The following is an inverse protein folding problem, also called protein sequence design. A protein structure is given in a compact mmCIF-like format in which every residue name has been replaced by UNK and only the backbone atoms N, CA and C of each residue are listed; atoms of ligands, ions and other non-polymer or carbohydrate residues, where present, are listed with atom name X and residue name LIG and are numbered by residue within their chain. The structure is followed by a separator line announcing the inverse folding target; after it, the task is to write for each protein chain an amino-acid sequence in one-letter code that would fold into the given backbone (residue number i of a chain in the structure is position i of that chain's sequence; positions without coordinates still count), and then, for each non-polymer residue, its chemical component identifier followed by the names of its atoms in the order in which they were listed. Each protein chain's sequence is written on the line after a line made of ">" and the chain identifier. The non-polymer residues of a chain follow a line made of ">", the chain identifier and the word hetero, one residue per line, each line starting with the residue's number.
data_IF_700148121469
#
_entry.id   IF_700148121469
#
_cell.length_a   1.000
_cell.length_b   1.000
_cell.length_c   1.000
_cell.angle_alpha   90.00
_cell.angle_beta   90.00
_cell.angle_gamma   90.00
#
_symmetry.space_group_name_H-M   'P 1'
#
loop_
_entity.id
_entity.type
_entity.pdbx_description
1 polymer ?
#
# COMPACT_ATOMS: atom_id res chain seq x y z
N UNK A 1 -19.90 37.24 -15.25
CA UNK A 1 -19.09 36.06 -15.46
C UNK A 1 -19.03 35.15 -14.57
N UNK A 2 -20.81 34.18 -15.42
CA UNK A 2 -21.41 33.36 -14.11
C UNK A 2 -20.15 32.03 -13.84
N UNK A 3 -20.16 32.24 -12.35
CA UNK A 3 -19.55 30.67 -11.44
C UNK A 3 -21.02 30.21 -11.83
N UNK A 4 -20.87 29.10 -12.74
CA UNK A 4 -22.71 28.35 -12.52
C UNK A 4 -22.41 27.65 -11.11
N UNK A 5 -23.29 27.81 -10.65
CA UNK A 5 -23.68 26.98 -9.10
C UNK A 5 -23.74 25.63 -9.01
N UNK A 6 -22.69 25.08 -9.52
CA UNK A 6 -22.56 23.80 -9.70
C UNK A 6 -23.15 22.78 -8.84
N UNK A 7 -24.24 22.65 -8.86
CA UNK A 7 -25.55 21.92 -7.65
C UNK A 7 -24.65 20.89 -6.71
N UNK A 8 -23.45 19.99 -7.60
CA UNK A 8 -22.83 19.45 -7.15
C UNK A 8 -22.38 19.72 -5.28
N UNK A 9 -21.98 20.95 -5.44
CA UNK A 9 -21.14 22.24 -4.64
C UNK A 9 -21.63 22.85 -3.26
N UNK A 10 -23.05 22.32 -3.49
CA UNK A 10 -24.00 23.79 -3.18
C UNK A 10 -23.68 22.69 -1.87
N UNK A 11 -23.52 24.00 -0.60
CA UNK A 11 -23.05 23.29 0.81
C UNK A 11 -21.83 23.42 1.22
N UNK A 12 -21.13 22.29 0.41
CA UNK A 12 -19.30 22.86 0.63
C UNK A 12 -18.81 23.78 1.39
N UNK A 13 -18.38 22.92 2.48
CA UNK A 13 -17.51 24.59 3.44
C UNK A 13 -15.99 24.22 3.72
N UNK A 14 -15.17 24.87 3.38
CA UNK A 14 -14.18 23.83 3.83
C UNK A 14 -13.83 24.20 5.23
N UNK A 15 -12.82 23.20 6.03
CA UNK A 15 -12.73 23.25 7.39
C UNK A 15 -11.57 24.47 7.57
N UNK A 16 -12.29 25.43 8.56
CA UNK A 16 -11.41 26.13 8.94
C UNK A 16 -9.70 25.59 9.21
N UNK A 17 -8.94 26.77 9.15
CA UNK A 17 -7.76 26.07 9.73
C UNK A 17 -6.83 25.06 9.02
N UNK A 18 -7.40 24.65 8.24
CA UNK A 18 -6.38 22.95 7.73
C UNK A 18 -6.69 23.57 6.31
N UNK A 19 -5.42 22.36 5.68
CA UNK A 19 -5.38 22.87 3.75
C UNK A 19 -6.35 22.46 3.17
N UNK A 20 -7.09 22.63 2.18
CA UNK A 20 -8.54 21.93 1.50
C UNK A 20 -7.79 21.57 0.11
N UNK A 21 -8.13 20.29 -0.17
CA UNK A 21 -7.27 19.82 -1.56
C UNK A 21 -8.45 20.37 -2.73
N UNK A 22 -9.85 21.08 -2.10
CA UNK A 22 -10.46 21.10 -3.46
C UNK A 22 -10.40 22.75 -3.86
N UNK A 23 -10.50 23.43 -2.75
CA UNK A 23 -10.61 24.93 -2.66
C UNK A 23 -9.15 25.78 -2.59
N UNK A 24 -9.11 26.44 -2.83
CA UNK A 24 -7.95 27.21 -2.16
C UNK A 24 -8.67 28.91 -2.30
N UNK A 25 -8.62 29.69 -1.39
CA UNK A 25 -8.98 31.31 -1.60
C UNK A 25 -10.57 31.29 -1.58
N UNK A 26 -11.15 29.92 -2.08
CA UNK A 26 -12.92 30.48 -1.86
C UNK A 26 -12.76 30.19 -3.57
N UNK A 27 -11.76 29.74 -4.42
CA UNK A 27 -12.01 28.88 -5.87
C UNK A 27 -11.69 27.68 -5.53
N UNK A 28 -11.94 26.83 -6.61
CA UNK A 28 -11.75 25.75 -6.67
C UNK A 28 -10.28 25.24 -7.69
N UNK A 29 -9.64 24.54 -6.96
CA UNK A 29 -7.96 24.14 -7.74
C UNK A 29 -8.46 23.63 -9.26
N UNK A 30 -7.42 24.24 -10.02
CA UNK A 30 -7.80 24.10 -11.48
C UNK A 30 -8.29 22.63 -12.06
N UNK A 31 -7.14 21.87 -11.10
CA UNK A 31 -7.12 20.43 -11.27
C UNK A 31 -8.55 19.28 -10.82
N UNK A 32 -9.20 20.25 -10.59
CA UNK A 32 -10.32 19.50 -10.60
C UNK A 32 -11.44 19.65 -11.31
N UNK A 33 -10.97 21.10 -12.52
CA UNK A 33 -12.12 21.93 -13.12
C UNK A 33 -12.18 20.90 -14.09
N UNK A 34 -11.95 19.21 -14.98
CA UNK A 34 -12.52 18.57 -15.58
C UNK A 34 -13.15 17.49 -14.31
N UNK A 35 -12.95 16.90 -13.58
CA UNK A 35 -13.87 16.13 -12.76
C UNK A 35 -14.81 16.28 -12.39
N UNK A 36 -15.20 17.86 -11.47
CA UNK A 36 -16.23 18.43 -11.81
C UNK A 36 -17.26 18.55 -12.53
N UNK A 37 -16.70 19.21 -13.67
CA UNK A 37 -17.36 19.19 -14.69
C UNK A 37 -18.08 18.48 -15.51
N UNK A 38 -16.95 17.57 -15.00
CA UNK A 38 -17.55 15.71 -15.39
C UNK A 38 -18.96 15.46 -14.48
N UNK A 39 -18.04 15.43 -13.84
CA UNK A 39 -19.63 15.11 -12.69
C UNK A 39 -20.90 15.74 -12.59
N UNK A 40 -21.27 17.31 -12.60
CA UNK A 40 -21.38 17.50 -13.00
C UNK A 40 -22.75 17.67 -14.19
N UNK A 41 -22.06 17.08 -14.95
CA UNK A 41 -22.47 17.04 -16.43
C UNK A 41 -22.90 15.39 -15.93
N UNK A 42 -22.70 14.49 -15.31
CA UNK A 42 -23.02 13.00 -15.33
C UNK A 42 -24.70 13.44 -14.08
N UNK A 43 -24.45 14.12 -13.56
CA UNK A 43 -26.40 14.64 -12.43
C UNK A 43 -26.35 13.92 -11.38
N UNK A 44 -26.55 14.52 -10.30
CA UNK A 44 -26.97 13.53 -8.85
C UNK A 44 -27.46 12.03 -8.78
N UNK A 45 -28.46 12.01 -9.88
CA UNK A 45 -29.46 10.53 -9.68
C UNK A 45 -28.30 9.33 -10.73
N UNK A 46 -27.53 9.79 -11.76
CA UNK A 46 -26.34 8.90 -12.26
C UNK A 46 -25.60 8.42 -11.24
N UNK A 47 -24.88 9.95 -10.50
CA UNK A 47 -23.92 9.51 -9.81
C UNK A 47 -24.28 8.79 -8.71
N UNK A 48 -25.49 8.39 -8.10
CA UNK A 48 -25.80 7.60 -6.80
C UNK A 48 -25.95 6.19 -7.29
N UNK A 49 -26.48 6.13 -8.74
CA UNK A 49 -26.26 4.68 -9.56
C UNK A 49 -24.52 3.99 -9.57
N UNK A 50 -24.21 5.19 -10.12
CA UNK A 50 -22.54 4.57 -9.82
C UNK A 50 -21.99 4.43 -8.71
N UNK A 51 -22.34 5.07 -7.55
CA UNK A 51 -22.26 4.41 -6.17
C UNK A 51 -22.36 3.52 -6.01
N UNK A 52 -24.09 3.11 -6.10
CA UNK A 52 -24.13 1.71 -5.73
C UNK A 52 -23.49 1.00 -6.12
N UNK A 53 -23.12 0.37 -7.62
CA UNK A 53 -22.56 -0.19 -8.49
C UNK A 53 -21.38 -0.41 -8.30
N UNK A 54 -20.38 1.09 -7.35
CA UNK A 54 -19.36 0.58 -6.70
C UNK A 54 -19.32 -0.40 -5.68
N UNK A 55 -20.28 -0.15 -4.94
CA UNK A 55 -20.16 -1.16 -3.87
C UNK A 55 -20.87 -2.26 -3.74
N UNK A 56 -21.48 -2.75 -4.77
CA UNK A 56 -21.81 -3.66 -5.34
C UNK A 56 -20.82 -4.69 -5.98
N UNK A 57 -20.17 -3.76 -6.84
CA UNK A 57 -18.40 -4.48 -6.99
C UNK A 57 -17.70 -4.92 -6.60
N UNK A 58 -17.54 -3.52 -5.23
CA UNK A 58 -16.98 -4.42 -3.74
C UNK A 58 -17.09 -5.09 -3.59
N UNK A 59 -18.65 -5.52 -2.84
CA UNK A 59 -19.46 -6.30 -2.73
C UNK A 59 -18.66 -8.14 -3.43
N UNK A 60 -19.11 -7.78 -4.38
CA UNK A 60 -19.04 -9.30 -5.30
C UNK A 60 -17.76 -9.94 -5.61
N UNK A 61 -16.85 -8.67 -5.52
CA UNK A 61 -15.25 -8.98 -5.10
C UNK A 61 -14.65 -9.48 -3.48
N UNK A 62 -15.35 -9.48 -2.69
CA UNK A 62 -15.59 -9.60 -1.35
C UNK A 62 -14.54 -8.39 -0.48
N UNK A 63 -14.40 -7.26 -1.24
CA UNK A 63 -13.16 -6.31 -0.79
C UNK A 63 -13.83 -5.82 0.27
N UNK A 64 -13.44 -6.77 1.99
CA UNK A 64 -13.29 -6.00 3.35
C UNK A 64 -12.33 -5.58 4.08
N UNK A 65 -12.81 -4.84 5.41
CA UNK A 65 -11.69 -4.45 5.94
C UNK A 65 -12.66 -5.20 7.60
N UNK A 66 -11.58 -5.67 8.66
CA UNK A 66 -12.41 -6.23 9.64
C UNK A 66 -11.80 -5.54 10.88
N UNK A 67 -12.68 -4.85 11.48
CA UNK A 67 -12.48 -4.44 12.68
C UNK A 67 -11.71 -5.63 13.60
N UNK A 68 -10.96 -5.33 13.87
CA UNK A 68 -9.89 -6.20 15.42
C UNK A 68 -10.68 -5.84 16.87
N UNK A 69 -11.64 -6.85 16.81
CA UNK A 69 -12.18 -6.75 18.93
C UNK A 69 -13.73 -6.06 18.30
N UNK A 70 -14.29 -5.96 17.27
CA UNK A 70 -15.94 -5.64 17.53
C UNK A 70 -16.41 -7.27 17.42
N UNK A 71 -17.56 -6.97 18.93
CA UNK A 71 -17.62 -7.85 19.39
C UNK A 71 -18.83 -8.91 18.38
N UNK A 72 -18.76 -8.63 17.08
CA UNK A 72 -19.82 -8.79 15.93
C UNK A 72 -18.87 -9.71 15.17
N UNK A 73 -17.52 -9.49 15.01
CA UNK A 73 -16.49 -10.24 13.64
C UNK A 73 -17.52 -10.04 12.42
N UNK A 74 -17.95 -8.52 12.51
CA UNK A 74 -18.49 -8.13 10.60
C UNK A 74 -17.56 -7.61 10.14
N UNK A 75 -17.34 -8.53 8.98
CA UNK A 75 -16.59 -7.95 7.90
C UNK A 75 -16.94 -6.71 7.34
N UNK A 76 -16.94 -5.41 7.33
CA UNK A 76 -17.52 -4.22 7.09
C UNK A 76 -17.12 -4.43 5.82
N UNK A 77 -17.81 -3.78 4.44
CA UNK A 77 -17.69 -3.66 3.27
C UNK A 77 -17.04 -2.35 3.46
N UNK A 78 -15.87 -2.96 2.34
CA UNK A 78 -14.59 -1.20 2.20
C UNK A 78 -15.60 -0.09 1.64
N UNK A 79 -15.35 0.90 2.50
CA UNK A 79 -16.04 2.48 1.79
C UNK A 79 -14.89 2.72 0.65
N UNK A 80 -15.82 3.08 -0.28
CA UNK A 80 -15.47 4.24 -1.77
C UNK A 80 -16.08 4.69 -1.49
N UNK A 81 -15.34 6.32 -1.94
CA UNK A 81 -16.13 7.49 -2.40
C UNK A 81 -15.45 7.31 -3.81
N UNK A 82 -16.57 7.73 -4.50
CA UNK A 82 -16.26 8.08 -5.87
C UNK A 82 -15.46 9.34 -6.58
N UNK A 83 -15.04 10.53 -5.77
CA UNK A 83 -14.36 11.50 -5.64
C UNK A 83 -13.38 11.41 -4.83
N UNK A 84 -11.76 11.19 -6.14
CA UNK A 84 -10.70 11.34 -5.60
C UNK A 84 -9.83 12.20 -4.81
N UNK A 85 -8.75 12.21 -4.39
CA UNK A 85 -7.91 13.26 -4.05
C UNK A 85 -7.06 13.04 -5.05
N UNK A 86 -7.35 14.35 -5.66
CA UNK A 86 -6.44 15.05 -6.65
C UNK A 86 -4.70 15.28 -6.46
N UNK A 87 -3.46 14.90 -6.56
CA UNK A 87 -2.65 15.21 -6.35
C UNK A 87 -2.20 15.66 -7.84
N UNK A 88 -1.32 16.84 -8.33
CA UNK A 88 -0.71 17.05 -9.07
C UNK A 88 0.62 16.46 -9.43
N UNK A 89 0.95 16.70 -10.37
CA UNK A 89 2.54 15.70 -10.81
C UNK A 89 3.92 16.48 -9.89
N UNK A 90 3.77 18.15 -10.23
CA UNK A 90 4.68 18.82 -9.99
C UNK A 90 4.50 18.76 -8.38
N UNK A 91 3.25 18.99 -7.68
CA UNK A 91 2.85 18.18 -5.90
C UNK A 91 3.85 17.28 -5.89
N UNK A 92 3.05 16.16 -6.55
CA UNK A 92 3.89 14.18 -6.16
C UNK A 92 5.06 14.15 -6.45
N UNK A 93 6.16 15.12 -7.60
CA UNK A 93 7.78 14.95 -7.28
C UNK A 93 8.06 14.63 -6.29
N UNK A 94 8.24 16.38 -5.75
CA UNK A 94 8.94 16.30 -4.71
C UNK A 94 8.71 15.45 -3.28
N UNK A 95 7.28 14.93 -2.97
CA UNK A 95 7.00 14.27 -2.04
C UNK A 95 7.85 12.66 -2.34
N UNK A 96 7.76 12.21 -3.99
CA UNK A 96 8.32 10.68 -4.26
C UNK A 96 9.77 11.07 -3.96
N UNK A 97 10.20 12.18 -4.34
CA UNK A 97 11.77 12.28 -3.97
C UNK A 97 12.58 11.95 -3.01
N UNK A 98 11.45 12.90 -1.71
CA UNK A 98 11.58 12.39 -0.24
C UNK A 98 11.07 11.14 0.30
N UNK A 99 10.30 10.87 -0.22
CA UNK A 99 9.90 9.03 -0.01
C UNK A 99 10.94 8.11 -0.47
N UNK A 100 11.44 8.41 -1.90
CA UNK A 100 12.95 7.60 -2.32
C UNK A 100 13.95 7.61 -1.08
N UNK A 101 14.20 8.80 -0.76
CA UNK A 101 15.37 9.52 -0.10
C UNK A 101 15.40 8.38 1.41
N UNK A 102 13.82 8.63 1.46
CA UNK A 102 13.69 8.30 3.21
C UNK A 102 13.89 6.12 3.49
N UNK A 103 13.46 5.66 2.49
CA UNK A 103 13.62 4.53 2.16
C UNK A 103 14.81 4.19 2.30
N UNK A 104 15.81 4.60 1.33
CA UNK A 104 17.10 4.08 1.13
C UNK A 104 17.99 4.50 2.47
N UNK A 105 17.74 5.64 3.40
CA UNK A 105 18.01 5.90 4.37
C UNK A 105 17.55 5.01 5.81
N UNK A 106 16.27 4.80 5.32
CA UNK A 106 15.87 3.48 6.55
C UNK A 106 16.29 2.26 5.99
N UNK A 107 16.74 1.63 4.62
CA UNK A 107 17.67 0.58 4.80
C UNK A 107 18.83 0.43 5.08
N UNK A 108 20.02 1.38 4.85
CA UNK A 108 21.21 1.58 4.83
C UNK A 108 21.09 1.66 6.48
N UNK A 109 20.50 2.57 7.28
CA UNK A 109 19.98 1.95 9.29
C UNK A 109 20.08 0.92 9.28
N UNK A 110 18.62 -0.05 8.60
CA UNK A 110 18.19 -1.20 9.06
C UNK A 110 19.68 -2.21 8.78
N UNK A 111 20.49 -2.26 7.49
CA UNK A 111 21.26 -2.98 7.04
C UNK A 111 22.64 -2.54 8.19
N UNK A 112 22.89 -1.15 8.47
CA UNK A 112 24.03 -0.91 9.33
C UNK A 112 23.65 -1.05 10.98
N UNK A 113 22.21 -1.04 11.47
CA UNK A 113 22.16 -2.23 12.74
C UNK A 113 21.89 -3.49 13.35
N UNK A 114 22.07 -4.55 12.07
CA UNK A 114 22.12 -5.54 12.06
C UNK A 114 23.63 -6.35 11.59
N UNK A 115 24.47 -5.36 11.12
CA UNK A 115 25.61 -6.05 11.11
C UNK A 115 26.82 -4.92 11.69
N UNK A 116 27.52 -3.79 11.25
CA UNK A 116 28.45 -3.24 11.29
C UNK A 116 28.15 -2.03 12.38
N UNK A 117 26.70 -1.87 12.87
CA UNK A 117 26.85 -0.92 13.61
C UNK A 117 27.47 0.61 13.62
N UNK A 118 27.90 0.87 12.28
CA UNK A 118 28.59 2.46 12.45
C UNK A 118 28.13 3.02 13.27
N UNK A 119 26.82 3.42 13.23
CA UNK A 119 26.05 4.68 13.73
C UNK A 119 25.95 4.35 15.26
N UNK A 120 25.95 3.07 15.94
CA UNK A 120 26.20 3.01 17.04
C UNK A 120 27.68 3.64 17.90
N UNK A 121 28.72 2.69 17.11
CA UNK A 121 29.71 3.48 17.35
C UNK A 121 30.59 4.55 17.25
N UNK A 122 29.50 5.53 15.84
CA UNK A 122 29.65 6.67 16.08
C UNK A 122 28.62 7.98 16.68
N UNK A 123 27.51 7.11 17.80
CA UNK A 123 27.06 8.25 18.30
C UNK A 123 25.92 8.67 17.96
N UNK A 124 24.99 8.21 16.76
CA UNK A 124 24.27 8.59 16.10
C UNK A 124 23.12 7.92 16.12
N UNK A 125 22.88 6.66 16.91
CA UNK A 125 22.21 6.28 17.35
C UNK A 125 22.03 5.55 18.47
N UNK A 126 21.75 5.80 19.98
CA UNK A 126 21.95 5.56 21.36
C UNK A 126 21.52 3.63 21.44
N UNK A 127 22.85 3.04 21.89
CA UNK A 127 22.95 2.15 21.94
C UNK A 127 21.79 0.98 22.74
N UNK A 128 21.58 1.45 23.57
CA UNK A 128 20.41 1.33 24.66
C UNK A 128 18.73 1.24 23.82
N UNK A 129 18.77 2.42 22.42
CA UNK A 129 17.46 2.44 21.91
C UNK A 129 17.65 0.98 21.14
N UNK A 130 18.55 0.58 20.50
CA UNK A 130 18.63 -0.41 19.84
C UNK A 130 18.55 -2.07 20.92
N UNK A 131 19.31 -1.99 21.52
CA UNK A 131 19.44 -3.26 22.64
C UNK A 131 17.88 -3.82 23.47
N UNK A 132 17.54 -2.69 23.78
CA UNK A 132 15.80 -2.71 24.87
C UNK A 132 14.89 -2.84 23.71
N UNK A 133 15.14 -2.64 22.53
CA UNK A 133 13.86 -2.66 21.85
C UNK A 133 13.66 -4.18 21.62
N UNK A 134 11.90 -4.83 21.92
CA UNK A 134 11.43 -5.64 21.11
C UNK A 134 11.82 -6.37 19.84
N UNK A 135 11.78 -4.84 19.01
CA UNK A 135 11.18 -5.24 17.62
C UNK A 135 13.01 -5.12 17.19
N UNK A 136 14.41 -5.52 17.98
CA UNK A 136 15.48 -5.91 17.65
C UNK A 136 15.92 -7.21 17.64
N UNK A 137 15.81 -8.42 16.65
CA UNK A 137 16.13 -9.49 16.46
C UNK A 137 17.25 -9.65 16.25
N UNK A 138 17.57 -10.49 17.72
CA UNK A 138 19.30 -10.65 17.50
C UNK A 138 19.66 -12.00 16.88
N UNK A 139 18.58 -12.55 16.40
CA UNK A 139 18.63 -13.75 15.45
C UNK A 139 19.35 -13.66 13.79
N UNK A 140 18.99 -12.45 13.54
CA UNK A 140 18.83 -11.53 12.29
C UNK A 140 20.10 -10.90 12.29
N UNK A 141 21.26 -10.98 12.93
CA UNK A 141 22.17 -10.20 13.09
C UNK A 141 23.32 -11.16 12.06
N UNK A 142 23.78 -10.36 10.92
CA UNK A 142 25.01 -10.46 9.86
C UNK A 142 23.72 -11.12 8.74
N UNK A 143 22.47 -11.18 8.76
CA UNK A 143 21.80 -11.56 7.53
C UNK A 143 21.76 -11.23 6.31
N UNK A 144 21.64 -9.81 6.72
CA UNK A 144 21.84 -8.73 5.49
C UNK A 144 23.17 -8.31 4.63
N UNK A 145 23.61 -9.11 3.65
CA UNK A 145 25.12 -9.27 3.27
C UNK A 145 25.04 -7.57 2.55
N UNK A 146 26.34 -7.22 2.06
CA UNK A 146 26.87 -6.06 1.25
C UNK A 146 26.35 -6.33 0.38
N UNK A 147 25.19 -4.87 -0.46
CA UNK A 147 24.59 -4.84 -1.74
C UNK A 147 22.97 -5.61 -1.69
N UNK A 148 22.97 -6.53 -0.62
CA UNK A 148 21.10 -6.39 -0.34
C UNK A 148 20.00 -5.40 0.09
N UNK A 149 19.34 -4.96 -0.34
CA UNK A 149 18.42 -4.10 0.53
C UNK A 149 17.86 -5.25 1.38
N UNK A 150 17.91 -4.76 2.93
CA UNK A 150 16.98 -5.08 3.97
C UNK A 150 15.71 -5.01 3.69
N UNK A 151 15.49 -3.69 3.37
CA UNK A 151 13.60 -3.31 3.05
C UNK A 151 13.98 -3.29 1.55
N UNK A 152 12.79 -4.27 1.53
CA UNK A 152 12.70 -4.35 -0.07
C UNK A 152 11.22 -3.93 0.01
N UNK A 153 10.18 -3.72 0.61
CA UNK A 153 8.58 -3.38 0.85
C UNK A 153 8.60 -2.58 2.27
N UNK A 154 7.78 -1.09 1.89
CA UNK A 154 7.59 -0.25 3.37
C UNK A 154 6.49 0.41 2.38
N UNK A 155 6.02 1.12 3.68
CA UNK A 155 5.21 2.23 3.58
C UNK A 155 5.54 3.79 4.17
N UNK A 156 4.86 4.74 3.77
CA UNK A 156 5.35 5.88 4.83
C UNK A 156 3.71 6.45 5.11
N UNK A 157 2.69 6.76 6.25
CA UNK A 157 2.16 7.44 6.57
C UNK A 157 2.16 8.82 6.24
N UNK A 158 1.79 9.46 5.13
CA UNK A 158 2.16 11.57 5.10
C UNK A 158 0.78 11.95 5.12
N UNK A 159 0.44 13.19 5.46
CA UNK A 159 -0.32 13.65 5.76
C UNK A 159 -0.08 15.62 5.49
N UNK A 160 -0.75 16.34 4.96
CA UNK A 160 -0.61 17.54 4.39
C UNK A 160 -0.92 18.68 6.09
N UNK A 161 0.14 19.36 5.82
CA UNK A 161 -0.07 20.75 7.11
C UNK A 161 -1.19 21.78 6.83
N UNK A 162 -1.41 22.45 7.23
CA UNK A 162 -2.73 23.63 7.20
C UNK A 162 -1.74 24.33 5.92
N UNK A 163 -0.62 24.55 5.55
CA UNK A 163 0.24 25.15 4.77
C UNK A 163 0.03 24.78 3.56
N UNK A 164 -0.07 23.32 3.05
CA UNK A 164 -0.38 22.42 2.17
C UNK A 164 0.90 21.34 1.69
N UNK A 165 1.78 21.90 2.56
CA UNK A 165 2.92 20.63 3.05
C UNK A 165 2.78 19.15 3.11
N UNK A 166 3.46 18.40 3.00
CA UNK A 166 3.53 16.88 2.96
C UNK A 166 4.42 17.30 4.44
N UNK A 167 3.94 16.46 5.56
CA UNK A 167 4.79 15.71 6.65
C UNK A 167 4.84 14.19 6.79
N UNK A 168 5.35 13.71 6.79
CA UNK A 168 5.70 12.03 7.07
C UNK A 168 5.46 12.22 8.71
N UNK A 169 4.18 10.81 8.87
CA UNK A 169 3.77 10.60 10.48
C UNK A 169 4.72 9.52 10.94
N UNK A 170 4.74 8.90 9.48
CA UNK A 170 5.29 7.29 10.03
C UNK A 170 5.87 6.65 9.53
N UNK A 171 6.81 5.40 9.51
CA UNK A 171 6.93 4.59 8.44
C UNK A 171 6.05 3.24 8.95
N UNK A 172 5.87 2.03 8.11
CA UNK A 172 5.42 0.67 8.02
C UNK A 172 6.59 -0.11 7.49
N UNK A 173 7.46 -0.65 8.04
CA UNK A 173 8.84 -1.11 7.32
C UNK A 173 8.55 -3.20 7.40
N UNK A 174 7.84 -3.53 8.08
CA UNK A 174 7.58 -5.02 8.31
C UNK A 174 6.62 -5.38 7.40
N UNK A 175 5.02 -5.35 7.35
CA UNK A 175 4.50 -5.82 6.48
C UNK A 175 3.12 -5.06 6.08
N UNK A 176 3.27 -3.72 5.83
CA UNK A 176 2.43 -2.66 5.24
C UNK A 176 1.71 -2.99 4.05
N UNK A 177 -0.18 -2.96 4.86
CA UNK A 177 -1.00 -3.24 4.01
C UNK A 177 -1.75 -1.72 3.22
N UNK A 178 -2.51 -1.94 2.28
CA UNK A 178 -2.87 -0.73 1.42
C UNK A 178 -2.79 -0.78 -0.24
N UNK A 179 -1.73 -1.54 -0.70
CA UNK A 179 -1.43 -1.15 -1.61
C UNK A 179 -2.55 -2.18 -3.06
N UNK A 180 -2.64 -3.08 -2.11
CA UNK A 180 -4.19 -4.12 -2.81
C UNK A 180 -5.35 -3.04 -2.82
N UNK A 181 -5.95 -2.46 -1.74
CA UNK A 181 -7.00 -1.99 -1.71
C UNK A 181 -7.20 -1.03 -2.75
N UNK A 182 -5.47 0.08 -2.99
CA UNK A 182 -5.62 1.41 -3.50
C UNK A 182 -5.64 0.45 -5.65
N UNK A 183 -5.31 -0.65 -5.56
CA UNK A 183 -5.51 -0.94 -6.90
C UNK A 183 -7.37 -1.40 -7.09
N UNK A 184 -7.78 -2.08 -6.03
CA UNK A 184 -9.14 -2.55 -6.18
C UNK A 184 -9.71 -0.96 -6.83
N UNK A 185 -9.82 -0.23 -5.71
CA UNK A 185 -10.26 0.72 -5.95
C UNK A 185 -10.01 1.97 -7.30
N UNK A 186 -8.70 1.57 -7.41
CA UNK A 186 -8.73 2.30 -9.31
C UNK A 186 -9.26 1.16 -10.22
N UNK A 187 -9.48 -0.11 -10.29
CA UNK A 187 -10.46 -0.95 -11.08
C UNK A 187 -11.55 -0.48 -10.74
N UNK A 188 -12.63 -0.61 -9.97
CA UNK A 188 -13.80 -0.58 -9.66
C UNK A 188 -14.00 0.91 -10.32
N UNK A 189 -12.99 1.97 -9.29
CA UNK A 189 -13.36 3.40 -10.01
C UNK A 189 -13.43 3.61 -11.37
N UNK A 190 -12.56 2.92 -12.30
CA UNK A 190 -12.80 2.91 -14.03
C UNK A 190 -13.51 2.06 -14.68
N UNK A 191 -13.98 1.53 -13.58
CA UNK A 191 -15.64 0.45 -14.44
C UNK A 191 -16.90 1.32 -14.48
N UNK A 192 -16.69 2.46 -13.01
CA UNK A 192 -18.09 2.91 -12.84
C UNK A 192 -17.74 4.16 -13.41
N UNK A 193 -16.67 4.64 -13.65
CA UNK A 193 -16.65 6.46 -14.11
C UNK A 193 -15.29 6.70 -15.52
N UNK A 194 -16.23 5.17 -16.18
CA UNK A 194 -15.16 5.17 -17.45
C UNK A 194 -14.96 6.34 -18.19
N UNK A 195 -15.36 7.20 -18.22
CA UNK A 195 -15.19 8.30 -19.53
C UNK A 195 -14.45 8.73 -18.54
N UNK A 196 -14.25 9.42 -17.07
CA UNK A 196 -13.84 10.49 -16.32
C UNK A 196 -12.36 9.74 -16.46
N UNK A 197 -12.10 8.41 -15.94
CA UNK A 197 -10.86 7.80 -15.88
C UNK A 197 -10.01 7.83 -16.94
N UNK A 198 -10.85 7.61 -18.19
CA UNK A 198 -10.05 7.49 -19.85
C UNK A 198 -9.44 8.99 -19.82
N UNK A 199 -10.25 9.93 -19.93
CA UNK A 199 -9.69 11.29 -20.29
C UNK A 199 -8.85 11.89 -19.26
N UNK A 200 -8.94 11.96 -17.94
CA UNK A 200 -8.04 12.06 -16.98
C UNK A 200 -6.53 11.45 -17.58
N UNK A 201 -5.35 12.20 -17.22
CA UNK A 201 -4.05 11.93 -16.90
C UNK A 201 -3.81 10.69 -16.08
N UNK A 202 -4.70 10.10 -15.22
CA UNK A 202 -4.19 9.25 -13.95
C UNK A 202 -2.83 8.44 -14.36
N UNK A 203 -1.94 8.41 -13.34
CA UNK A 203 -0.97 7.41 -13.01
C UNK A 203 -1.05 6.10 -13.03
N UNK A 204 -0.91 4.98 -14.00
CA UNK A 204 -1.43 3.27 -14.37
C UNK A 204 -0.86 3.19 -12.83
N UNK A 205 -1.11 2.13 -12.04
CA UNK A 205 -0.70 1.38 -11.09
C UNK A 205 0.01 -0.11 -11.38
N UNK A 206 -0.47 -0.36 -12.43
CA UNK A 206 0.12 -1.67 -12.97
C UNK A 206 1.61 -1.79 -12.99
N UNK A 207 2.22 -0.59 -13.69
CA UNK A 207 3.55 -0.36 -13.81
C UNK A 207 4.43 -0.69 -12.09
N UNK A 208 3.60 -0.16 -11.23
CA UNK A 208 3.77 -0.56 -9.61
C UNK A 208 4.65 -1.81 -9.70
N UNK A 209 3.23 -3.10 -9.82
CA UNK A 209 3.35 -4.52 -9.40
C UNK A 209 3.87 -4.84 -9.81
N UNK A 210 4.06 -4.24 -11.43
CA UNK A 210 4.81 -5.49 -12.22
C UNK A 210 6.33 -4.88 -11.85
N UNK A 211 6.74 -3.79 -11.44
CA UNK A 211 8.49 -3.62 -10.94
C UNK A 211 8.35 -4.30 -9.63
N UNK A 212 7.55 -4.24 -9.12
CA UNK A 212 7.61 -5.39 -7.38
C UNK A 212 7.72 -7.07 -7.49
N UNK A 213 6.41 -7.70 -8.46
CA UNK A 213 6.86 -8.60 -8.68
C UNK A 213 8.40 -8.82 -9.63
N UNK A 214 8.84 -7.86 -10.45
CA UNK A 214 10.18 -8.68 -11.09
C UNK A 214 11.46 -8.10 -10.10
N UNK A 215 11.13 -7.11 -9.00
CA UNK A 215 12.57 -6.85 -8.13
C UNK A 215 12.39 -8.21 -7.35
N UNK A 216 10.90 -8.54 -6.81
CA UNK A 216 11.33 -9.74 -5.64
C UNK A 216 11.86 -11.15 -6.73
N UNK A 217 11.88 -11.24 -8.10
CA UNK A 217 12.67 -12.23 -8.81
C UNK A 217 13.45 -11.98 -8.64
N UNK A 218 14.06 -10.98 -8.86
CA UNK A 218 15.83 -10.83 -9.33
C UNK A 218 16.06 -10.88 -8.15
N UNK A 219 15.81 -10.76 -7.08
CA UNK A 219 16.24 -11.20 -5.55
C UNK A 219 16.61 -12.85 -5.20
N UNK A 220 15.68 -13.88 -5.80
CA UNK A 220 16.12 -15.04 -6.23
C UNK A 220 17.41 -15.17 -6.30
N UNK A 221 18.44 -15.61 -5.38
CA UNK A 221 19.57 -16.37 -5.79
C UNK A 221 19.66 -17.53 -6.39
N UNK A 222 18.65 -17.78 -7.23
CA UNK A 222 18.28 -18.96 -8.14
C UNK A 222 18.02 -18.52 -9.37
N UNK A 223 19.04 -18.63 -10.90
CA UNK A 223 18.73 -18.24 -11.97
C UNK A 223 17.75 -19.47 -12.51
N UNK A 224 16.70 -19.58 -11.90
CA UNK A 224 15.26 -20.12 -12.46
C UNK A 224 14.14 -19.22 -12.95
N UNK A 225 13.79 -19.90 -14.05
CA UNK A 225 12.92 -18.63 -14.84
C UNK A 225 12.25 -18.85 -14.46
N UNK A 226 11.36 -19.97 -13.50
CA UNK A 226 9.95 -19.32 -12.73
C UNK A 226 9.93 -19.87 -11.37
N UNK A 227 10.71 -18.59 -10.35
CA UNK A 227 11.19 -19.10 -8.79
C UNK A 227 9.33 -18.90 -8.26
N UNK A 228 9.72 -20.55 -7.53
CA UNK A 228 8.54 -20.48 -6.96
C UNK A 228 8.14 -19.01 -5.36
N UNK A 229 7.07 -18.76 -5.87
CA UNK A 229 7.49 -17.64 -4.88
C UNK A 229 5.86 -17.41 -4.47
N UNK A 230 6.27 -17.27 -3.05
CA UNK A 230 4.62 -17.48 -1.79
C UNK A 230 4.34 -16.16 -1.51
N UNK A 231 3.39 -15.75 -1.31
CA UNK A 231 2.85 -14.73 -0.33
C UNK A 231 2.32 -15.35 1.01
N UNK A 232 2.94 -15.17 2.10
CA UNK A 232 3.16 -15.86 3.50
C UNK A 232 1.66 -14.89 4.17
N UNK A 233 0.72 -15.58 4.27
CA UNK A 233 -0.47 -14.86 4.98
C UNK A 233 -0.58 -15.56 6.84
N UNK A 234 -1.54 -14.69 7.88
CA UNK A 234 -1.49 -15.30 8.79
C UNK A 234 -3.13 -15.81 9.22
N UNK A 235 -3.51 -16.02 7.59
CA UNK A 235 -5.12 -16.20 7.15
C UNK A 235 -6.08 -15.72 7.73
N UNK A 236 -7.21 -15.94 7.46
CA UNK A 236 -8.56 -15.56 6.94
C UNK A 236 -9.12 -14.36 8.51
N UNK A 237 -8.41 -15.11 9.87
CA UNK A 237 -8.36 -14.17 10.81
C UNK A 237 -8.10 -12.66 10.83
N UNK A 238 -7.02 -12.87 10.25
CA UNK A 238 -6.73 -11.26 9.79
C UNK A 238 -7.43 -10.12 9.42
N UNK A 239 -6.87 -9.11 9.44
CA UNK A 239 -8.01 -7.63 9.26
C UNK A 239 -7.68 -7.35 7.66
N UNK A 240 -6.58 -7.48 7.22
CA UNK A 240 -6.07 -7.29 5.93
C UNK A 240 -6.11 -8.67 4.97
N UNK A 241 -6.84 -9.95 5.06
CA UNK A 241 -7.06 -11.21 4.39
C UNK A 241 -6.95 -10.85 3.16
N UNK A 242 -8.41 -10.42 2.90
CA UNK A 242 -8.65 -9.64 1.31
C UNK A 242 -7.70 -9.20 0.23
N UNK A 243 -6.86 -8.33 0.97
CA UNK A 243 -5.35 -7.79 0.61
C UNK A 243 -4.39 -8.90 0.04
N UNK A 244 -4.12 -10.10 1.28
CA UNK A 244 -3.35 -10.90 0.75
C UNK A 244 -3.54 -11.50 0.02
N UNK A 245 -4.83 -12.28 -0.20
CA UNK A 245 -5.80 -13.20 -1.31
C UNK A 245 -5.51 -12.44 -3.01
N UNK A 246 -6.03 -11.25 -2.88
CA UNK A 246 -5.89 -10.27 -3.83
C UNK A 246 -4.55 -10.14 -4.61
N UNK A 247 -3.64 -9.67 -3.92
CA UNK A 247 -1.82 -9.54 -4.26
C UNK A 247 -1.84 -10.64 -4.61
N UNK A 248 -1.68 -11.80 -3.93
CA UNK A 248 -1.39 -13.37 -4.20
C UNK A 248 -2.41 -13.58 -5.49
N UNK A 249 -3.19 -13.43 -6.06
CA UNK A 249 -3.60 -13.57 -7.27
C UNK A 249 -3.38 -12.76 -8.16
N UNK A 250 -3.20 -11.56 -8.29
CA UNK A 250 -3.13 -10.20 -8.87
C UNK A 250 -1.12 -10.46 -9.54
N UNK A 251 -0.39 -10.52 -8.81
CA UNK A 251 1.07 -11.17 -8.87
C UNK A 251 1.33 -12.24 -9.55
N UNK A 252 0.17 -13.36 -9.31
CA UNK A 252 0.48 -14.82 -9.69
C UNK A 252 1.27 -15.45 -8.58
N UNK A 253 1.50 -15.57 -7.39
CA UNK A 253 1.77 -15.76 -6.21
C UNK A 253 1.37 -17.12 -5.50
N UNK A 254 1.77 -18.33 -5.16
CA UNK A 254 0.82 -18.84 -4.09
C UNK A 254 0.73 -18.24 -2.77
N UNK A 255 -0.79 -18.04 -2.63
CA UNK A 255 -1.31 -17.99 -1.05
C UNK A 255 -0.79 -19.15 -0.21
N UNK A 256 -0.15 -18.64 1.14
CA UNK A 256 0.27 -19.66 1.74
C UNK A 256 0.23 -19.48 3.08
N UNK A 257 -0.15 -20.42 4.11
CA UNK A 257 0.23 -20.09 5.67
C UNK A 257 1.48 -20.95 6.54
N UNK A 258 1.42 -20.65 7.61
CA UNK A 258 2.86 -21.59 8.21
C UNK A 258 2.42 -22.89 8.16
N UNK A 259 0.91 -23.38 8.47
CA UNK A 259 0.86 -24.87 8.22
C UNK A 259 1.03 -25.54 6.80
N UNK A 260 0.97 -24.42 6.04
CA UNK A 260 1.14 -24.97 4.43
C UNK A 260 2.58 -25.32 4.16
N UNK A 261 3.72 -25.21 4.96
CA UNK A 261 5.27 -24.92 5.04
C UNK A 261 6.07 -26.07 5.82
N UNK A 262 6.99 -26.27 5.50
CA UNK A 262 8.13 -27.03 6.43
C UNK A 262 9.84 -26.90 6.27
N UNK A 263 10.20 -27.05 6.98
CA UNK A 263 11.80 -26.87 6.59
C UNK A 263 12.38 -27.92 7.45
N UNK A 264 13.58 -28.14 5.62
CA UNK A 264 13.88 -29.55 6.10
C UNK A 264 15.41 -29.12 5.18
N UNK A 265 16.60 -29.23 5.86
CA UNK A 265 17.81 -28.96 5.27
C UNK A 265 18.49 -27.66 4.81
N UNK A 266 17.62 -26.71 5.64
CA UNK A 266 18.05 -25.36 5.57
C UNK A 266 17.35 -24.90 4.45
N UNK A 267 16.28 -25.30 3.61
CA UNK A 267 15.30 -25.20 2.67
C UNK A 267 14.02 -25.12 3.14
N UNK A 268 13.08 -23.62 2.87
CA UNK A 268 11.60 -24.26 2.94
C UNK A 268 11.15 -24.91 2.16
N UNK A 269 9.81 -25.66 2.49
CA UNK A 269 9.15 -26.22 1.00
C UNK A 269 7.55 -26.04 1.27
N UNK A 270 6.83 -25.77 0.60
CA UNK A 270 5.78 -25.61 0.14
C UNK A 270 5.32 -27.35 0.53
N UNK A 271 3.74 -27.57 0.86
CA UNK A 271 3.11 -29.27 1.08
C UNK A 271 2.51 -29.11 0.04
N UNK A 272 2.57 -30.05 -0.92
CA UNK A 272 1.42 -30.45 -1.85
C UNK A 272 0.83 -31.95 -2.08
N UNK A 273 0.30 -32.20 -2.24
CA UNK A 273 -0.25 -33.46 -2.94
C UNK A 273 0.79 -34.39 -3.32
N UNK A 274 1.46 -33.62 -4.57
CA UNK A 274 2.04 -34.47 -5.25
C UNK A 274 3.53 -34.16 -4.61
N UNK A 275 3.67 -33.71 -3.31
CA UNK A 275 5.02 -33.96 -2.35
C UNK A 275 5.41 -32.42 -2.06
N UNK A 276 6.96 -32.00 -2.02
CA UNK A 276 7.52 -30.94 -1.37
C UNK A 276 7.65 -29.77 -2.45
N UNK A 277 7.68 -28.99 -2.66
CA UNK A 277 7.84 -28.26 -3.59
C UNK A 277 9.01 -27.14 -2.79
N UNK A 278 10.04 -27.05 -3.19
CA UNK A 278 10.96 -25.87 -2.94
C UNK A 278 10.58 -23.97 -2.84
N UNK A 279 10.30 -23.56 -1.62
CA UNK A 279 9.84 -22.30 -1.53
C UNK A 279 11.36 -21.32 -2.12
N UNK A 280 11.11 -20.46 -3.33
CA UNK A 280 12.65 -19.68 -3.78
C UNK A 280 12.48 -18.33 -3.08
N UNK A 281 11.60 -17.24 -3.04
CA UNK A 281 11.10 -16.49 -2.13
C UNK A 281 9.14 -16.57 -1.46
N UNK A 282 9.42 -15.67 -0.07
CA UNK A 282 8.55 -15.20 0.40
C UNK A 282 8.11 -14.12 0.88
N UNK A 283 7.16 -13.72 -0.22
CA UNK A 283 6.43 -12.01 0.31
C UNK A 283 5.68 -11.82 1.68
N UNK A 284 6.58 -11.86 2.22
CA UNK A 284 5.49 -11.79 3.93
C UNK A 284 4.95 -10.93 3.90
N UNK A 285 3.44 -11.28 4.93
CA UNK A 285 2.31 -10.77 5.34
C UNK A 285 1.78 -10.75 7.20
N UNK A 286 2.73 -10.66 7.15
CA UNK A 286 3.15 -11.35 9.01
C UNK A 286 4.08 -10.40 9.43
N UNK A 287 4.17 -10.24 10.96
CA UNK A 287 4.87 -8.91 11.60
C UNK A 287 5.99 -10.40 11.87
N UNK A 288 6.87 -9.75 12.62
CA UNK A 288 8.68 -10.26 12.74
C UNK A 288 8.10 -11.45 13.91
N UNK A 289 7.23 -11.04 15.03
CA UNK A 289 7.06 -11.32 16.50
C UNK A 289 6.75 -12.92 16.24
N UNK A 290 5.39 -13.12 15.11
CA UNK A 290 5.01 -14.18 15.02
C UNK A 290 5.33 -15.24 13.57
N UNK A 291 6.75 -14.58 13.51
CA UNK A 291 7.42 -16.11 12.48
C UNK A 291 7.95 -17.05 13.48
#
# INVERSE_FOLDING_TARGET
>A
METLQKQLLSGYQPIPGIHDEFLQNGQIRSHYDFLISSLDSLGTDRLQQRRNEAHRLLKENGVTYSIYGSPSGENRIWPLDLIPVIIPSDEWSPLERGLIQRAELLDLVLTDLYNQRTAIHEKLIPADLLFRSRAFLRPCHDLFPPRTSALSYFATDVSRNADGSFVALGDRIQAPSGSGYSLENRIVLSRVLPSIYRDSQVHRLATYFRTLRRNMIRRAQIRKKDPLTILLTPGPANETYFEHAYLASYLGFTLAQADDLTVREQRLYLKTVEGFQQVDIVFRRIDDAFL
#
